data_IF_006127947094
#
_entry.id   IF_006127947094
#
_cell.length_a   1.000
_cell.length_b   1.000
_cell.length_c   1.000
_cell.angle_alpha   90.00
_cell.angle_beta   90.00
_cell.angle_gamma   90.00
#
_symmetry.space_group_name_H-M   'P 1'
#
loop_
_entity.id
_entity.type
_entity.pdbx_description
1 polymer ?
#
# COMPACT_ATOMS: atom_id res chain seq x y z
N UNK A 1 17.96 -18.19 14.43
CA UNK A 1 17.95 -17.38 15.23
C UNK A 1 17.37 -16.07 14.96
N UNK A 2 16.16 -15.17 15.77
CA UNK A 2 15.82 -14.06 15.40
C UNK A 2 16.65 -12.86 15.42
N UNK A 3 16.62 -12.34 14.60
CA UNK A 3 17.40 -10.81 14.90
C UNK A 3 16.47 -9.73 15.89
N UNK A 4 17.15 -10.01 17.14
CA UNK A 4 16.40 -8.68 17.72
C UNK A 4 16.51 -7.38 17.69
N UNK A 5 16.92 -7.22 17.02
CA UNK A 5 17.46 -5.37 16.78
C UNK A 5 16.67 -4.80 15.52
N UNK A 6 15.33 -5.31 15.14
CA UNK A 6 14.41 -4.39 14.63
C UNK A 6 14.94 -3.85 13.09
N UNK A 7 16.46 -4.27 12.77
CA UNK A 7 16.68 -3.84 11.45
C UNK A 7 15.71 -5.06 10.28
N UNK A 8 14.82 -3.99 9.33
CA UNK A 8 14.59 -5.60 8.59
C UNK A 8 15.26 -5.53 7.84
N UNK A 9 15.18 -7.02 7.37
CA UNK A 9 16.07 -7.20 6.14
C UNK A 9 16.52 -6.70 4.67
N UNK A 10 17.01 -6.46 4.21
CA UNK A 10 17.22 -5.83 2.97
C UNK A 10 17.71 -6.61 1.78
N UNK A 11 17.22 -5.92 0.25
CA UNK A 11 17.91 -7.13 -0.82
C UNK A 11 18.70 -7.01 -1.04
N UNK A 12 19.97 -5.86 -0.25
CA UNK A 12 21.45 -6.35 -0.14
C UNK A 12 22.25 -7.42 0.96
N UNK A 13 21.12 -7.82 2.04
CA UNK A 13 21.58 -8.86 2.79
C UNK A 13 21.16 -9.97 1.78
N UNK A 14 20.26 -10.37 1.00
CA UNK A 14 19.79 -11.45 0.60
C UNK A 14 20.93 -11.58 -0.58
N UNK A 15 21.73 -10.62 -1.20
CA UNK A 15 22.50 -10.51 -1.84
C UNK A 15 23.93 -11.49 -1.38
N UNK A 16 24.42 -10.41 -0.12
CA UNK A 16 25.33 -10.86 0.22
C UNK A 16 25.43 -12.42 0.96
N UNK A 17 24.45 -13.08 1.52
CA UNK A 17 23.98 -13.96 1.82
C UNK A 17 24.14 -15.32 0.88
N UNK A 18 23.56 -14.85 -0.38
CA UNK A 18 23.45 -15.86 -1.36
C UNK A 18 24.07 -15.47 -2.00
N UNK A 19 25.28 -14.70 -2.25
CA UNK A 19 26.18 -14.98 -3.21
C UNK A 19 26.13 -14.29 -4.77
N UNK A 20 24.58 -13.67 -4.74
CA UNK A 20 24.70 -13.01 -5.99
C UNK A 20 24.27 -11.49 -5.92
N UNK A 21 24.13 -10.78 -7.31
CA UNK A 21 24.29 -9.66 -7.38
C UNK A 21 22.68 -9.39 -6.70
N UNK A 22 22.62 -8.31 -6.12
CA UNK A 22 21.27 -7.20 -6.01
C UNK A 22 20.25 -7.29 -6.93
N UNK A 23 20.83 -7.03 -8.58
CA UNK A 23 20.23 -7.40 -9.45
C UNK A 23 19.51 -8.01 -10.03
N UNK A 24 20.39 -9.64 -10.00
CA UNK A 24 19.93 -10.86 -10.04
C UNK A 24 18.78 -10.99 -8.63
N UNK A 25 19.12 -10.94 -7.46
CA UNK A 25 18.22 -11.14 -6.07
C UNK A 25 16.71 -10.86 -6.15
N UNK A 26 17.07 -9.18 -7.26
CA UNK A 26 15.52 -8.34 -7.81
C UNK A 26 14.57 -9.40 -8.84
N UNK A 27 15.46 -9.72 -9.51
CA UNK A 27 14.76 -10.57 -10.64
C UNK A 27 13.92 -11.80 -9.91
N UNK A 28 14.64 -12.32 -9.29
CA UNK A 28 13.82 -13.98 -8.66
C UNK A 28 13.02 -13.31 -7.53
N UNK A 29 13.42 -12.46 -6.87
CA UNK A 29 11.62 -11.48 -5.96
C UNK A 29 10.48 -11.18 -7.03
N UNK A 30 11.17 -11.12 -8.61
CA UNK A 30 9.92 -10.43 -9.06
C UNK A 30 9.52 -11.20 -10.25
N UNK A 31 9.70 -12.26 -10.19
CA UNK A 31 8.96 -13.77 -10.74
C UNK A 31 10.11 -14.89 -11.32
N UNK A 32 11.35 -14.81 -11.40
CA UNK A 32 12.52 -15.21 -11.53
C UNK A 32 12.41 -14.96 -12.97
N UNK A 33 12.25 -14.85 -14.21
CA UNK A 33 12.30 -14.26 -15.77
C UNK A 33 13.77 -14.12 -15.88
N UNK A 34 14.04 -15.88 -16.68
CA UNK A 34 15.61 -15.46 -16.89
C UNK A 34 17.04 -15.19 -16.20
N UNK A 35 16.18 -16.10 -15.06
CA UNK A 35 17.05 -16.98 -14.06
C UNK A 35 17.22 -18.17 -14.01
N UNK A 36 18.50 -18.92 -13.72
CA UNK A 36 18.78 -20.01 -14.20
C UNK A 36 18.22 -21.19 -12.73
N UNK A 37 17.12 -22.13 -12.72
CA UNK A 37 16.66 -22.68 -11.69
C UNK A 37 18.00 -22.79 -10.50
N UNK A 38 18.67 -22.82 -10.73
CA UNK A 38 20.25 -22.80 -9.76
C UNK A 38 20.48 -22.25 -8.90
N UNK A 39 19.85 -20.75 -9.70
CA UNK A 39 20.40 -19.56 -9.02
C UNK A 39 18.97 -18.78 -8.07
N UNK A 40 17.99 -19.43 -8.88
CA UNK A 40 16.55 -19.56 -8.34
C UNK A 40 16.65 -20.03 -7.19
N UNK A 41 17.04 -21.32 -7.11
CA UNK A 41 16.48 -21.78 -6.03
C UNK A 41 17.51 -21.67 -4.79
N UNK A 42 18.38 -21.31 -4.81
CA UNK A 42 19.66 -20.81 -3.92
C UNK A 42 19.35 -19.76 -3.21
N UNK A 43 18.70 -18.40 -4.20
CA UNK A 43 18.43 -17.13 -3.69
C UNK A 43 16.49 -17.40 -2.73
N UNK A 44 16.08 -18.64 -3.30
CA UNK A 44 15.06 -18.45 -3.00
C UNK A 44 15.12 -18.92 -1.35
N UNK A 45 15.92 -19.99 -1.46
CA UNK A 45 16.23 -20.41 0.33
C UNK A 45 16.66 -19.63 1.07
N UNK A 46 17.66 -18.55 0.86
CA UNK A 46 18.11 -17.37 1.63
C UNK A 46 16.77 -16.26 2.23
N UNK A 47 15.50 -16.56 1.01
CA UNK A 47 14.98 -15.65 1.33
C UNK A 47 13.71 -16.39 2.39
N UNK A 48 13.77 -17.19 2.56
CA UNK A 48 12.94 -17.93 3.61
C UNK A 48 13.63 -18.33 4.38
N UNK A 49 14.94 -18.46 4.75
CA UNK A 49 16.03 -18.83 5.95
C UNK A 49 15.59 -17.00 7.05
N UNK A 50 15.90 -16.17 6.08
CA UNK A 50 15.78 -15.08 6.49
C UNK A 50 14.84 -14.64 6.94
N UNK A 51 12.99 -14.96 6.62
CA UNK A 51 11.91 -14.66 6.64
C UNK A 51 11.79 -13.31 5.73
N UNK A 52 12.53 -13.15 4.47
CA UNK A 52 12.65 -11.57 4.27
C UNK A 52 11.09 -11.79 3.23
N UNK A 53 10.09 -10.59 3.35
CA UNK A 53 9.16 -10.22 3.17
C UNK A 53 9.80 -8.79 1.98
N UNK A 54 9.52 -9.14 0.87
CA UNK A 54 9.63 -8.39 0.19
C UNK A 54 9.04 -6.67 0.03
N UNK A 55 9.74 -5.45 0.56
CA UNK A 55 8.76 -4.31 0.41
C UNK A 55 8.14 -4.26 -0.61
N UNK A 56 6.94 -4.13 -0.28
CA UNK A 56 5.49 -3.67 -1.80
C UNK A 56 6.17 -2.75 -1.89
N UNK A 57 6.63 -1.54 -1.02
CA UNK A 57 6.56 0.04 -1.77
C UNK A 57 8.29 0.26 -2.82
N UNK A 58 9.32 -0.18 -2.62
CA UNK A 58 10.45 -0.73 -3.30
C UNK A 58 10.07 -1.55 -4.55
N UNK A 59 8.95 -2.27 -4.48
CA UNK A 59 8.55 -3.18 -5.89
C UNK A 59 7.84 -1.90 -6.61
N UNK A 60 6.56 -1.29 -6.10
CA UNK A 60 5.88 -0.38 -6.81
C UNK A 60 6.77 0.89 -7.37
N UNK A 61 7.44 1.78 -6.64
CA UNK A 61 8.52 2.48 -7.06
C UNK A 61 9.19 1.64 -8.60
N UNK A 62 9.24 0.42 -8.77
CA UNK A 62 9.90 0.68 -9.92
C UNK A 62 8.96 -0.76 -10.92
N UNK A 63 7.37 -0.39 -10.48
CA UNK A 63 6.54 -1.05 -11.03
C UNK A 63 5.28 0.20 -11.34
N UNK A 64 5.19 0.90 -12.04
CA UNK A 64 4.45 2.03 -12.42
C UNK A 64 2.62 1.33 -12.30
N UNK A 65 2.45 0.15 -11.59
CA UNK A 65 1.27 -0.39 -12.15
C UNK A 65 0.33 -0.76 -10.93
N UNK A 66 0.55 -0.33 -9.76
CA UNK A 66 -0.05 -0.72 -8.58
C UNK A 66 -0.79 0.81 -8.23
N UNK A 67 -2.20 0.93 -8.50
CA UNK A 67 -2.96 2.33 -8.27
C UNK A 67 -3.54 2.08 -6.99
N UNK A 68 -3.39 3.07 -6.47
CA UNK A 68 -3.69 3.13 -4.40
C UNK A 68 -4.92 3.82 -4.48
N UNK A 69 -6.12 3.14 -4.15
CA UNK A 69 -6.93 4.44 -3.55
C UNK A 69 -7.25 4.29 -2.10
N UNK A 70 -7.12 5.60 -1.43
CA UNK A 70 -7.45 5.56 -0.50
C UNK A 70 -9.08 5.59 -0.49
N UNK A 71 -9.63 5.08 0.97
CA UNK A 71 -11.02 5.60 1.43
C UNK A 71 -11.03 6.12 2.56
N UNK A 72 -11.32 7.62 2.90
CA UNK A 72 -11.28 8.13 4.01
C UNK A 72 -12.41 8.31 4.57
N UNK A 73 -13.04 7.44 5.46
CA UNK A 73 -14.76 7.42 6.24
C UNK A 73 -14.29 8.48 7.18
N UNK A 74 -15.51 9.58 7.34
CA UNK A 74 -15.58 10.33 8.26
C UNK A 74 -16.17 9.47 9.57
N UNK A 75 -15.73 9.62 11.02
CA UNK A 75 -16.29 8.75 11.87
C UNK A 75 -17.38 9.45 12.47
N UNK A 76 -18.78 9.03 12.52
CA UNK A 76 -20.09 9.59 13.32
C UNK A 76 -20.46 8.45 13.85
N UNK A 77 -21.00 9.24 15.12
CA UNK A 77 -21.36 8.20 16.08
C UNK A 77 -22.64 7.54 16.20
N UNK A 78 -23.15 7.98 14.99
CA UNK A 78 -24.10 7.39 15.00
C UNK A 78 -24.20 6.78 13.65
N UNK A 79 -23.28 5.54 13.65
CA UNK A 79 -23.25 4.93 11.85
C UNK A 79 -24.54 3.79 11.71
N UNK A 80 -25.41 3.78 9.92
CA UNK A 80 -25.96 2.52 9.81
C UNK A 80 -24.66 2.14 9.30
N UNK A 81 -24.61 1.07 10.06
CA UNK A 81 -23.25 -0.12 9.99
C UNK A 81 -23.60 -1.03 8.92
N UNK A 82 -24.51 -1.53 8.47
CA UNK A 82 -25.00 -2.76 8.00
C UNK A 82 -25.13 -2.09 6.44
N UNK A 83 -25.32 -1.14 5.89
CA UNK A 83 -25.43 -0.55 4.28
C UNK A 83 -23.64 -0.33 4.16
N UNK A 84 -23.32 0.24 5.19
CA UNK A 84 -22.08 0.64 4.75
C UNK A 84 -21.00 -0.32 4.71
N UNK A 85 -21.06 -1.25 5.51
CA UNK A 85 -20.18 -2.25 5.52
C UNK A 85 -20.37 -3.11 4.11
N UNK A 86 -21.61 -3.31 4.08
CA UNK A 86 -22.09 -4.03 2.22
C UNK A 86 -21.60 -3.24 1.11
N UNK A 87 -21.60 -1.50 1.31
CA UNK A 87 -20.55 -0.92 0.83
C UNK A 87 -19.38 -0.94 0.25
N UNK A 88 -18.69 -0.97 1.66
CA UNK A 88 -17.52 -0.94 1.73
C UNK A 88 -16.82 -2.69 1.03
N UNK A 89 -17.16 -3.63 1.57
CA UNK A 89 -17.59 -4.97 0.87
C UNK A 89 -17.16 -4.82 -0.81
N UNK A 90 -18.20 -4.53 -1.18
CA UNK A 90 -18.27 -4.29 -2.71
C UNK A 90 -17.24 -3.34 -3.35
N UNK A 91 -16.83 -2.73 -2.42
CA UNK A 91 -15.76 -1.30 -2.78
C UNK A 91 -14.30 -2.24 -2.96
N UNK A 92 -14.09 -2.71 -1.97
CA UNK A 92 -12.53 -3.56 -1.59
C UNK A 92 -13.08 -4.89 -2.58
N UNK A 93 -13.56 -5.49 -2.95
CA UNK A 93 -13.72 -6.68 -4.29
C UNK A 93 -13.69 -6.20 -5.49
N UNK A 94 -14.12 -4.90 -5.93
CA UNK A 94 -13.66 -4.60 -6.59
C UNK A 94 -12.26 -4.11 -6.96
N UNK A 95 -11.90 -3.28 -6.38
CA UNK A 95 -10.52 -3.21 -5.88
C UNK A 95 -9.58 -4.65 -6.35
N UNK A 96 -10.02 -5.41 -5.63
CA UNK A 96 -9.08 -6.66 -5.69
C UNK A 96 -9.79 -7.09 -7.26
N UNK A 97 -10.14 -7.18 -7.50
CA UNK A 97 -10.80 -7.57 -9.45
C UNK A 97 -10.43 -6.75 -9.60
N UNK A 98 -9.63 -5.65 -10.00
CA UNK A 98 -9.57 -4.79 -11.07
C UNK A 98 -7.53 -4.60 -10.40
N UNK A 99 -7.11 -5.20 -9.81
CA UNK A 99 -5.94 -5.40 -8.85
C UNK A 99 -5.47 -3.73 -8.55
N UNK A 100 -6.48 -3.37 -7.98
CA UNK A 100 -6.12 -1.87 -7.04
C UNK A 100 -5.88 -1.87 -5.70
N UNK A 101 -4.79 -1.53 -5.18
CA UNK A 101 -4.58 -1.66 -3.98
C UNK A 101 -5.99 -0.66 -3.13
N UNK A 102 -6.86 -0.97 -1.86
CA UNK A 102 -7.52 -0.05 -1.04
C UNK A 102 -6.71 0.26 0.29
N UNK A 103 -7.00 1.30 0.54
CA UNK A 103 -6.50 1.86 1.82
C UNK A 103 -7.11 2.47 2.66
N UNK A 104 -7.85 1.94 3.80
CA UNK A 104 -9.08 2.71 4.76
C UNK A 104 -9.09 3.55 5.63
N UNK A 105 -8.97 4.64 6.04
CA UNK A 105 -8.68 5.27 6.96
C UNK A 105 -9.91 5.90 7.63
N UNK A 106 -10.33 6.03 9.09
CA UNK A 106 -10.88 6.56 9.90
C UNK A 106 -10.90 7.91 10.08
N UNK A 107 -10.74 9.25 9.46
CA UNK A 107 -11.00 10.92 9.71
C UNK A 107 -12.14 11.25 10.79
N UNK A 108 -11.59 11.67 12.03
CA UNK A 108 -11.96 12.20 13.05
C UNK A 108 -12.11 13.94 13.04
N UNK A 109 -12.88 14.29 13.56
CA UNK A 109 -12.74 15.91 13.65
C UNK A 109 -11.78 16.74 14.41
N UNK A 110 -10.85 15.52 14.85
CA UNK A 110 -9.70 15.92 15.72
C UNK A 110 -8.63 16.14 14.80
N UNK A 111 -8.68 15.07 13.78
CA UNK A 111 -7.45 14.97 13.19
C UNK A 111 -7.33 16.15 11.72
N UNK A 112 -6.21 16.52 11.63
CA UNK A 112 -5.84 17.19 10.30
C UNK A 112 -5.58 16.51 9.50
N UNK A 113 -4.88 17.47 8.53
CA UNK A 113 -4.57 16.60 7.11
C UNK A 113 -2.79 16.01 7.05
N UNK A 114 -2.03 16.91 8.37
CA UNK A 114 -1.03 16.68 8.60
C UNK A 114 -0.52 14.89 9.15
N UNK A 115 -1.49 14.43 9.71
CA UNK A 115 -2.23 13.25 10.92
C UNK A 115 -2.58 12.43 9.89
N UNK A 116 -3.27 12.50 8.89
CA UNK A 116 -3.71 11.81 7.99
C UNK A 116 -3.23 11.16 6.80
N UNK A 117 -3.73 9.90 6.73
CA UNK A 117 -2.95 8.99 4.73
C UNK A 117 -3.15 10.40 3.59
N UNK A 118 -4.42 10.99 4.03
CA UNK A 118 -4.57 11.89 2.64
C UNK A 118 -3.07 12.71 2.29
N UNK A 119 -2.49 13.31 3.77
CA UNK A 119 -1.30 13.89 3.18
C UNK A 119 -0.26 13.29 2.65
N UNK A 120 -0.60 11.80 2.71
CA UNK A 120 1.02 10.97 1.17
C UNK A 120 -0.05 11.11 0.02
N UNK A 121 -0.81 12.05 -0.36
CA UNK A 121 -1.50 11.76 -1.88
C UNK A 121 -0.20 12.33 -2.55
N UNK A 122 -0.28 11.79 -4.10
CA UNK A 122 0.39 12.17 -5.13
C UNK A 122 1.53 11.48 -5.19
N UNK A 123 1.98 10.83 -3.28
CA UNK A 123 3.26 10.32 -3.76
C UNK A 123 2.96 8.71 -3.63
N UNK A 124 1.91 8.22 -2.56
CA UNK A 124 1.42 7.01 -2.12
C UNK A 124 -0.09 6.67 -2.85
N UNK A 125 -0.90 7.80 -3.07
CA UNK A 125 -2.15 7.74 -3.06
C UNK A 125 -2.09 8.32 -4.38
N UNK A 126 -3.22 7.33 -5.60
CA UNK A 126 -3.38 7.67 -6.21
C UNK A 126 -4.72 8.50 -7.09
N UNK A 127 -5.81 8.13 -5.67
CA UNK A 127 -7.15 8.73 -5.46
C UNK A 127 -7.72 8.60 -3.77
N UNK A 128 -8.96 9.10 -4.07
CA UNK A 128 -9.21 9.06 -2.94
C UNK A 128 -10.87 8.93 -3.23
N UNK A 129 -11.52 7.91 -2.27
CA UNK A 129 -12.80 7.91 -1.91
C UNK A 129 -13.72 8.94 -0.86
N UNK A 130 -13.93 10.01 -0.33
CA UNK A 130 -14.57 10.23 0.39
C UNK A 130 -15.99 10.21 0.95
N UNK A 131 -15.90 9.30 1.92
CA UNK A 131 -17.43 9.40 2.96
C UNK A 131 -17.96 10.27 3.56
N UNK A 132 -19.11 10.42 3.53
CA UNK A 132 -19.45 11.48 5.09
C UNK A 132 -18.69 12.55 5.05
N UNK A 133 -18.87 13.47 4.42
CA UNK A 133 -18.20 15.06 3.86
C UNK A 133 -19.04 15.66 5.23
N UNK A 134 -18.38 16.70 5.40
CA UNK A 134 -19.26 18.01 5.91
C UNK A 134 -19.20 19.43 5.49
N UNK A 135 -19.49 20.21 5.95
CA UNK A 135 -20.11 21.30 5.08
C UNK A 135 -18.42 21.95 4.78
N UNK A 136 -17.69 22.14 5.21
CA UNK A 136 -16.79 22.49 4.92
C UNK A 136 -15.70 21.56 5.03
N UNK A 137 -15.46 20.60 4.81
CA UNK A 137 -14.24 19.66 4.79
C UNK A 137 -13.12 19.81 4.44
N UNK A 138 -12.10 19.65 5.00
CA UNK A 138 -11.13 19.88 4.82
C UNK A 138 -10.28 19.12 4.58
N UNK A 139 -10.74 17.81 3.75
CA UNK A 139 -10.24 16.64 3.28
C UNK A 139 -10.05 17.06 1.84
N UNK A 140 -11.75 17.49 1.18
CA UNK A 140 -12.14 17.69 0.01
C UNK A 140 -10.79 19.03 0.13
N UNK A 141 -11.03 20.29 0.89
CA UNK A 141 -10.29 21.30 0.09
C UNK A 141 -8.69 21.05 0.39
N UNK A 142 -8.24 20.35 0.82
CA UNK A 142 -6.98 19.45 0.47
C UNK A 142 -6.66 18.69 -0.48
N UNK A 143 -7.59 18.15 -0.99
CA UNK A 143 -7.42 17.43 -2.43
C UNK A 143 -7.55 18.55 -3.38
N UNK A 144 -8.89 18.92 -3.37
CA UNK A 144 -9.35 20.08 -4.64
C UNK A 144 -7.89 21.12 -4.64
N UNK A 145 -7.02 21.68 -3.93
CA UNK A 145 -5.88 22.30 -3.83
C UNK A 145 -4.53 21.76 -4.23
N UNK A 146 -4.53 20.41 -4.15
CA UNK A 146 -3.50 19.64 -4.77
C UNK A 146 -3.94 18.87 -5.88
N UNK A 147 -5.36 18.89 -6.58
CA UNK A 147 -5.35 18.26 -7.98
C UNK A 147 -5.38 17.23 -7.85
N UNK A 148 -5.41 16.29 -6.50
CA UNK A 148 -5.91 15.13 -6.62
C UNK A 148 -7.16 14.12 -7.28
N UNK A 149 -7.32 13.47 -7.58
CA UNK A 149 -8.70 12.85 -8.03
C UNK A 149 -9.55 11.67 -7.13
N UNK A 150 -10.64 12.96 -7.10
CA UNK A 150 -11.18 12.13 -5.96
C UNK A 150 -12.92 12.14 -6.28
N UNK A 151 -13.22 11.23 -5.29
CA UNK A 151 -15.04 11.30 -5.54
C UNK A 151 -15.54 11.84 -4.10
N UNK A 152 -16.93 11.91 -3.98
CA UNK A 152 -17.48 12.15 -2.48
C UNK A 152 -18.52 11.34 -2.62
N UNK A 153 -19.26 10.44 -1.04
CA UNK A 153 -20.37 9.59 -1.51
C UNK A 153 -20.66 9.93 0.05
N UNK A 154 -21.86 10.82 0.01
CA UNK A 154 -23.00 11.45 1.15
C UNK A 154 -23.82 10.65 1.45
#
# INVERSE_FOLDING_TARGET
MKNINGKKETIYDIARLSGFSPKTVSRVINGGVNVKEETYQAIQKVIEELSYIPNAYAKNLTKKEAINILISVKKIDSFPLIWFQTLLDKVLQTCKEYGVNAIVEYFSEEDTISNSIISSTGSLIDGVIVFYESKEDIRINYLQKNKMPFIVFG
#
